data_IF_716842388082
#
_entry.id   IF_716842388082
#
_cell.length_a   1.000
_cell.length_b   1.000
_cell.length_c   1.000
_cell.angle_alpha   90.00
_cell.angle_beta   90.00
_cell.angle_gamma   90.00
#
_symmetry.space_group_name_H-M   'P 1'
#
loop_
_entity.id
_entity.type
_entity.pdbx_description
1 polymer ?
#
# COMPACT_ATOMS: atom_id res chain seq x y z
N UNK A 1 -5.76 -9.99 -20.88
CA UNK A 1 -5.53 -8.76 -21.46
C UNK A 1 -6.91 -8.41 -22.45
N UNK A 2 -6.75 -9.40 -23.38
CA UNK A 2 -7.37 -8.78 -24.73
C UNK A 2 -9.15 -9.11 -24.11
N UNK A 3 -9.87 -9.65 -22.71
CA UNK A 3 -10.92 -9.63 -22.17
C UNK A 3 -11.26 -8.59 -21.85
N UNK A 4 -10.12 -7.72 -21.06
CA UNK A 4 -10.02 -6.27 -20.46
C UNK A 4 -10.57 -5.28 -21.67
N UNK A 5 -9.70 -5.51 -22.60
CA UNK A 5 -9.77 -4.57 -24.01
C UNK A 5 -11.13 -4.43 -24.17
N UNK A 6 -11.72 -5.81 -24.85
CA UNK A 6 -13.13 -6.01 -24.92
C UNK A 6 -14.31 -5.11 -24.31
N UNK A 7 -13.98 -5.18 -22.77
CA UNK A 7 -14.81 -4.71 -21.95
C UNK A 7 -15.01 -2.98 -22.35
N UNK A 8 -14.21 -2.56 -22.92
CA UNK A 8 -14.19 -0.61 -23.33
C UNK A 8 -13.09 -0.13 -22.23
N UNK A 9 -12.82 -0.75 -20.95
CA UNK A 9 -12.24 0.06 -19.98
C UNK A 9 -10.72 0.77 -19.95
N UNK A 10 -10.46 1.54 -19.13
CA UNK A 10 -9.12 2.40 -19.48
C UNK A 10 -8.14 1.82 -18.49
N UNK A 11 -8.59 1.89 -17.33
CA UNK A 11 -7.60 1.58 -16.16
C UNK A 11 -7.74 0.31 -15.64
N UNK A 12 -7.03 -0.23 -15.20
CA UNK A 12 -7.37 -1.98 -14.52
C UNK A 12 -6.57 -1.16 -13.22
N UNK A 13 -7.63 -1.81 -12.32
CA UNK A 13 -7.66 -1.70 -10.66
C UNK A 13 -6.98 -2.92 -10.14
N UNK A 14 -5.64 -3.43 -9.45
CA UNK A 14 -5.33 -4.28 -9.05
C UNK A 14 -5.10 -4.41 -7.65
N UNK A 15 -5.61 -5.74 -6.75
CA UNK A 15 -5.69 -5.77 -5.24
C UNK A 15 -4.40 -5.20 -5.29
N UNK A 16 -3.93 -5.22 -3.65
CA UNK A 16 -2.71 -5.47 -3.50
C UNK A 16 -1.37 -6.30 -3.86
N UNK A 17 -0.34 -5.96 -4.50
CA UNK A 17 0.78 -6.66 -5.24
C UNK A 17 2.14 -6.80 -4.47
N UNK A 18 2.63 -5.62 -3.15
CA UNK A 18 3.06 -6.02 -2.44
C UNK A 18 3.30 -7.05 -1.51
N UNK A 19 4.56 -7.37 -0.89
CA UNK A 19 4.91 -8.64 -0.23
C UNK A 19 3.72 -8.63 0.76
N UNK A 20 2.73 -9.25 1.19
CA UNK A 20 1.65 -9.83 1.97
C UNK A 20 1.93 -11.21 2.78
N UNK A 21 1.57 -11.44 3.89
CA UNK A 21 2.27 -12.18 4.91
C UNK A 21 1.23 -13.58 5.18
N UNK A 22 0.40 -13.70 4.58
CA UNK A 22 -0.88 -14.99 4.90
C UNK A 22 -0.32 -15.93 4.08
N UNK A 23 0.41 -15.84 3.00
CA UNK A 23 0.71 -16.95 1.96
C UNK A 23 2.25 -17.16 1.92
N UNK A 24 2.76 -18.66 2.33
CA UNK A 24 4.27 -18.46 2.47
C UNK A 24 4.56 -18.58 1.14
N UNK A 25 5.25 -18.06 0.11
CA UNK A 25 5.39 -17.58 -0.78
C UNK A 25 6.31 -18.62 -1.64
N UNK A 26 7.68 -19.53 -0.29
CA UNK A 26 8.43 -20.30 -0.99
C UNK A 26 7.44 -21.87 -1.15
N UNK A 27 6.28 -21.98 -0.55
CA UNK A 27 5.75 -23.29 -0.87
C UNK A 27 4.63 -23.34 -2.19
N UNK A 28 4.48 -24.41 -2.60
CA UNK A 28 2.96 -24.32 -3.37
C UNK A 28 2.06 -23.78 -3.07
N UNK A 29 2.06 -22.68 -4.24
CA UNK A 29 0.67 -21.91 -3.82
C UNK A 29 -0.51 -22.11 -4.30
N UNK A 30 -0.58 -22.96 -5.41
CA UNK A 30 -1.40 -23.39 -6.09
C UNK A 30 -3.41 -23.75 -5.61
N UNK A 31 -3.43 -23.76 -4.39
CA UNK A 31 -4.50 -23.39 -3.60
C UNK A 31 -4.84 -22.75 -2.65
N UNK A 32 -3.70 -22.00 -2.28
CA UNK A 32 -3.55 -20.71 -1.36
C UNK A 32 -4.03 -19.49 -2.38
N UNK A 33 -5.21 -18.62 -1.59
CA UNK A 33 -5.83 -17.40 -1.74
C UNK A 33 -5.63 -16.47 -0.63
N UNK A 34 -4.86 -15.10 -1.45
CA UNK A 34 -5.08 -13.73 -0.56
C UNK A 34 -5.22 -12.94 -1.20
N UNK A 35 -6.05 -11.69 -0.45
CA UNK A 35 -6.19 -10.69 -1.25
C UNK A 35 -5.07 -9.57 -0.86
N UNK A 36 -4.31 -9.72 -0.16
CA UNK A 36 -2.69 -8.58 -0.22
C UNK A 36 -3.43 -7.58 0.84
N UNK A 37 -4.26 -7.73 2.26
CA UNK A 37 -4.62 -6.64 2.47
C UNK A 37 -3.65 -6.92 4.13
N UNK A 38 -2.78 -8.07 4.02
CA UNK A 38 -2.10 -8.04 5.60
C UNK A 38 -0.55 -7.62 4.95
N UNK A 39 0.30 -6.47 4.66
CA UNK A 39 1.04 -6.17 3.83
C UNK A 39 2.24 -6.46 4.90
N UNK A 40 3.57 -6.99 4.48
CA UNK A 40 4.84 -7.27 5.50
C UNK A 40 5.71 -6.16 5.05
N UNK A 41 5.84 -6.47 3.78
CA UNK A 41 6.90 -5.16 2.83
C UNK A 41 6.58 -4.24 1.92
N UNK A 42 6.36 -3.10 2.24
CA UNK A 42 5.77 -2.11 1.41
C UNK A 42 6.10 -1.95 0.03
N UNK A 43 7.75 -1.92 -0.54
CA UNK A 43 8.54 -1.81 -1.59
C UNK A 43 8.80 -3.14 -2.18
N UNK A 44 8.54 -4.27 -2.25
CA UNK A 44 9.15 -5.30 -2.38
C UNK A 44 7.55 -5.96 -3.71
N UNK A 45 7.54 -6.17 -4.50
CA UNK A 45 6.19 -7.04 -5.10
C UNK A 45 6.25 -8.53 -4.67
N UNK A 46 5.15 -8.77 -3.94
CA UNK A 46 4.80 -9.92 -3.97
C UNK A 46 5.43 -11.55 -4.66
N UNK A 47 5.79 -12.44 -3.67
CA UNK A 47 6.81 -13.36 -4.67
C UNK A 47 5.70 -14.63 -4.88
N UNK A 48 4.38 -14.83 -4.40
CA UNK A 48 3.84 -15.77 -4.59
C UNK A 48 3.14 -15.53 -5.96
N UNK A 49 3.29 -14.35 -6.82
CA UNK A 49 2.82 -13.95 -8.16
C UNK A 49 3.66 -14.31 -9.21
N UNK A 50 5.35 -14.65 -8.83
CA UNK A 50 6.38 -14.70 -9.63
C UNK A 50 6.50 -16.17 -10.05
N UNK A 51 7.26 -16.18 -10.84
CA UNK A 51 8.08 -17.33 -11.14
C UNK A 51 9.12 -18.73 -10.22
N UNK A 52 9.50 -17.47 -9.77
CA UNK A 52 10.00 -17.84 -8.92
C UNK A 52 10.58 -17.22 -8.03
N UNK A 53 9.58 -17.29 -6.58
CA UNK A 53 9.48 -16.46 -5.34
C UNK A 53 10.86 -16.53 -4.68
N UNK A 54 11.54 -17.29 -4.55
CA UNK A 54 13.34 -17.37 -4.37
C UNK A 54 14.02 -16.26 -4.97
N UNK A 55 13.71 -15.98 -5.70
CA UNK A 55 14.90 -15.05 -6.63
C UNK A 55 14.14 -13.46 -6.79
N UNK A 56 14.07 -12.60 -5.53
CA UNK A 56 13.78 -11.49 -5.44
C UNK A 56 14.01 -10.69 -6.59
N UNK A 57 15.06 -10.82 -7.55
CA UNK A 57 15.23 -10.20 -9.22
C UNK A 57 14.08 -10.47 -10.34
N UNK A 58 13.13 -11.79 -10.02
CA UNK A 58 12.65 -12.28 -10.74
C UNK A 58 11.18 -11.76 -10.68
N UNK A 59 10.55 -11.60 -9.53
CA UNK A 59 9.35 -11.03 -8.69
C UNK A 59 9.19 -9.44 -9.51
N UNK A 60 10.48 -8.66 -9.15
CA UNK A 60 10.66 -7.31 -9.89
C UNK A 60 10.47 -7.06 -11.07
N UNK A 61 11.24 -7.78 -12.08
CA UNK A 61 11.26 -8.00 -13.53
C UNK A 61 9.79 -8.07 -13.91
N UNK A 62 9.05 -9.41 -13.39
CA UNK A 62 7.80 -9.80 -13.71
C UNK A 62 6.87 -8.75 -13.72
N UNK A 63 6.46 -8.18 -12.69
CA UNK A 63 5.65 -7.17 -12.10
C UNK A 63 5.81 -5.70 -13.11
N UNK A 64 7.43 -5.09 -12.91
CA UNK A 64 7.70 -4.56 -14.43
C UNK A 64 6.89 -4.86 -15.62
N UNK A 65 7.45 -5.97 -16.05
CA UNK A 65 6.83 -6.73 -17.18
C UNK A 65 5.30 -6.83 -17.61
N UNK A 66 4.56 -6.86 -16.11
CA UNK A 66 2.90 -7.17 -16.29
C UNK A 66 2.54 -5.75 -16.54
N UNK A 67 2.95 -4.53 -15.73
CA UNK A 67 2.36 -3.51 -16.20
C UNK A 67 2.88 -2.92 -17.32
N UNK A 68 4.09 -3.14 -17.31
CA UNK A 68 4.33 -2.85 -19.00
C UNK A 68 3.68 -3.02 -19.99
N UNK A 69 3.28 -4.77 -20.15
CA UNK A 69 2.16 -5.32 -20.72
C UNK A 69 0.66 -4.69 -20.49
N UNK A 70 0.53 -3.96 -19.86
CA UNK A 70 -0.76 -3.51 -20.11
C UNK A 70 -0.54 -2.55 -20.84
N UNK A 71 0.18 -1.33 -20.10
CA UNK A 71 0.48 0.15 -20.99
C UNK A 71 0.53 -0.42 -22.79
N UNK A 72 1.55 -1.33 -22.90
CA UNK A 72 1.54 -1.49 -24.23
C UNK A 72 -0.11 -1.78 -25.16
N UNK A 73 -1.01 -2.26 -23.84
CA UNK A 73 -2.45 -2.60 -24.96
C UNK A 73 -3.31 -1.34 -24.46
N UNK A 74 -2.37 -0.10 -23.65
CA UNK A 74 -3.70 0.82 -23.77
C UNK A 74 -4.28 0.98 -22.50
N UNK A 75 -3.59 0.15 -21.52
CA UNK A 75 -4.74 -0.07 -20.27
C UNK A 75 -3.88 0.89 -19.08
N UNK A 76 -3.59 1.78 -18.66
CA UNK A 76 -3.50 2.00 -17.35
C UNK A 76 -3.78 1.42 -16.04
N UNK A 77 -3.04 1.39 -14.91
CA UNK A 77 -2.35 0.23 -13.80
C UNK A 77 -2.80 1.36 -12.41
N UNK A 78 -3.73 0.87 -12.07
CA UNK A 78 -3.72 1.55 -10.03
C UNK A 78 -3.30 0.48 -9.56
N UNK A 79 -2.78 0.88 -8.28
CA UNK A 79 -2.51 0.02 -7.26
C UNK A 79 -3.27 0.38 -6.30
N UNK A 80 -3.94 -1.02 -5.67
CA UNK A 80 -4.34 -0.48 -4.33
C UNK A 80 -3.25 -0.69 -3.06
N UNK A 81 -3.44 0.20 -2.33
CA UNK A 81 -2.09 0.60 -1.28
C UNK A 81 -2.61 0.64 0.14
N UNK A 82 -1.88 -0.30 1.14
CA UNK A 82 -2.93 -0.64 2.42
C UNK A 82 -1.59 0.04 3.65
N UNK A 83 -1.48 1.08 3.59
CA UNK A 83 -0.88 1.69 4.27
C UNK A 83 -1.66 1.82 5.91
N UNK A 84 -2.38 1.76 5.74
CA UNK A 84 -3.12 1.97 7.50
C UNK A 84 -2.63 0.89 8.31
N UNK A 85 -2.22 0.03 8.23
CA UNK A 85 -2.01 -1.13 9.16
C UNK A 85 -0.42 -2.31 8.53
N UNK A 86 -0.12 -2.66 9.33
CA UNK A 86 0.27 -3.70 8.94
C UNK A 86 0.09 -5.43 9.47
N UNK A 87 0.79 -6.73 8.80
CA UNK A 87 0.28 -7.52 9.12
C UNK A 87 0.32 -7.94 11.04
N UNK A 88 1.84 -7.68 10.86
CA UNK A 88 1.90 -7.74 12.54
C UNK A 88 2.84 -6.65 13.29
N UNK A 89 2.12 -5.81 13.90
CA UNK A 89 3.56 -4.46 14.48
C UNK A 89 4.30 -5.42 15.19
N UNK A 90 4.34 -6.51 16.14
CA UNK A 90 5.44 -6.79 16.89
C UNK A 90 6.43 -6.76 15.99
N UNK A 91 6.20 -7.87 14.73
CA UNK A 91 7.01 -8.10 13.46
C UNK A 91 7.72 -7.55 12.52
N UNK A 92 6.70 -6.15 12.26
CA UNK A 92 7.42 -5.26 11.43
C UNK A 92 8.88 -4.73 11.74
N UNK A 93 9.49 -4.55 10.83
CA UNK A 93 11.02 -3.83 11.29
C UNK A 93 11.37 -2.63 11.60
N UNK A 94 10.10 -1.72 11.07
CA UNK A 94 10.63 -0.14 11.79
C UNK A 94 10.01 -0.74 12.85
N UNK A 95 8.76 -1.16 13.54
CA UNK A 95 8.60 -1.01 14.81
C UNK A 95 9.65 -1.87 16.04
N UNK A 96 10.35 -2.78 14.82
CA UNK A 96 11.45 -3.29 15.69
C UNK A 96 12.62 -2.72 16.07
N UNK A 97 12.81 -1.60 15.05
CA UNK A 97 14.21 -0.63 15.29
C UNK A 97 13.52 0.68 15.68
N UNK A 98 12.59 1.00 15.74
CA UNK A 98 12.13 2.14 16.65
C UNK A 98 10.77 1.56 17.20
N UNK A 99 10.36 1.03 18.43
CA UNK A 99 9.63 0.44 19.38
C UNK A 99 8.42 2.07 19.14
N UNK A 100 7.42 1.85 19.09
CA UNK A 100 6.51 2.94 19.28
C UNK A 100 6.25 3.79 18.66
N UNK A 101 7.10 3.53 17.41
CA UNK A 101 7.11 5.11 15.99
C UNK A 101 6.36 4.85 15.43
N UNK A 102 6.28 3.49 14.26
CA UNK A 102 5.55 3.46 13.13
C UNK A 102 3.99 3.00 13.25
N UNK A 103 3.62 2.38 14.66
CA UNK A 103 1.94 1.96 14.76
C UNK A 103 1.48 2.70 16.02
N UNK A 104 0.58 3.58 16.33
CA UNK A 104 -0.35 3.80 16.88
C UNK A 104 -0.29 3.37 18.69
N UNK A 105 0.04 3.49 19.22
CA UNK A 105 -0.06 3.30 21.03
C UNK A 105 -0.92 4.00 21.85
N UNK A 106 -1.80 3.15 21.99
CA UNK A 106 -2.97 3.99 23.19
C UNK A 106 -2.13 4.27 24.35
N UNK A 107 -3.16 4.78 25.27
CA UNK A 107 -2.74 5.55 26.29
C UNK A 107 -2.19 3.80 27.20
N UNK A 108 -2.71 2.92 27.42
CA UNK A 108 -2.65 1.75 28.01
C UNK A 108 -1.68 0.90 27.67
N UNK A 109 -0.92 1.45 26.40
CA UNK A 109 0.35 0.64 25.83
C UNK A 109 -0.13 0.24 24.60
N UNK A 110 -1.26 -0.32 24.54
CA UNK A 110 -1.70 -1.58 23.61
C UNK A 110 -1.33 -0.54 22.35
N UNK A 111 -1.49 -1.88 21.00
CA UNK A 111 -1.72 -0.93 19.53
C UNK A 111 -3.49 -0.05 19.09
N UNK A 112 -3.54 0.82 18.37
CA UNK A 112 -4.65 1.32 18.28
C UNK A 112 -4.90 0.37 16.94
N UNK A 113 -6.45 -0.01 16.90
CA UNK A 113 -6.79 -0.88 16.33
C UNK A 113 -8.26 -0.70 15.35
N UNK A 114 -7.90 0.73 14.98
CA UNK A 114 -9.38 1.51 13.95
C UNK A 114 -9.15 0.59 12.54
N UNK A 115 -8.55 0.22 12.30
CA UNK A 115 -8.49 -0.87 11.18
C UNK A 115 -9.15 -2.30 11.29
N UNK A 116 -9.57 -2.78 12.56
CA UNK A 116 -9.52 -4.30 12.85
C UNK A 116 -8.81 -5.09 12.06
N UNK A 117 -7.36 -4.78 12.36
CA UNK A 117 -6.54 -5.37 11.50
C UNK A 117 -5.44 -5.87 13.26
N UNK A 118 -5.73 -5.35 14.11
CA UNK A 118 -4.85 -5.07 15.49
C UNK A 118 -3.71 -4.43 15.18
N UNK A 119 -3.86 -3.08 14.16
CA UNK A 119 -2.47 -2.24 14.40
C UNK A 119 -3.06 -1.24 13.82
N UNK A 120 -2.60 -0.22 14.12
CA UNK A 120 -2.99 1.56 12.83
C UNK A 120 -1.69 2.00 12.58
N UNK A 121 -1.39 3.24 11.48
CA UNK A 121 -0.06 3.48 11.16
C UNK A 121 -0.15 4.66 11.68
N UNK A 122 1.00 5.41 12.28
CA UNK A 122 0.95 6.62 12.60
C UNK A 122 1.39 7.73 11.66
N UNK A 123 0.46 7.46 10.64
CA UNK A 123 0.78 8.65 9.38
C UNK A 123 1.03 9.90 9.66
N UNK A 124 0.75 10.66 11.09
CA UNK A 124 0.80 12.09 11.40
C UNK A 124 2.90 11.99 12.02
N UNK A 125 3.33 11.23 12.36
CA UNK A 125 4.30 11.05 12.68
C UNK A 125 5.53 11.22 11.60
N UNK A 126 6.45 12.41 11.49
CA UNK A 126 7.18 13.09 10.39
C UNK A 126 7.91 12.00 9.35
N UNK A 127 8.33 10.73 10.02
CA UNK A 127 9.51 9.98 9.38
C UNK A 127 8.17 8.95 8.84
N UNK A 128 7.42 8.41 9.56
CA UNK A 128 6.23 7.52 9.14
C UNK A 128 5.69 8.06 7.77
N UNK A 129 5.35 9.28 7.91
CA UNK A 129 4.85 9.94 6.63
C UNK A 129 5.44 10.25 5.36
N UNK A 130 6.86 10.27 5.55
CA UNK A 130 8.15 10.30 4.62
C UNK A 130 8.18 8.86 3.99
N UNK A 131 8.04 8.10 5.09
CA UNK A 131 8.13 6.42 4.41
C UNK A 131 6.94 6.70 3.47
N UNK A 132 5.91 6.64 4.16
CA UNK A 132 4.77 6.41 3.10
C UNK A 132 4.93 7.09 1.75
N UNK A 133 5.07 8.31 1.86
CA UNK A 133 5.33 9.31 0.67
C UNK A 133 6.36 8.93 -0.56
N UNK A 134 7.73 8.05 0.09
CA UNK A 134 8.73 7.91 -0.45
C UNK A 134 8.32 6.51 -1.14
N UNK A 135 7.48 5.86 -0.51
CA UNK A 135 7.27 4.55 -1.13
C UNK A 135 5.75 4.60 -2.19
N UNK A 136 5.40 5.60 -2.21
CA UNK A 136 4.46 6.06 -3.38
C UNK A 136 5.46 6.68 -4.42
N UNK A 137 6.17 7.42 -4.02
CA UNK A 137 6.41 7.64 -5.33
C UNK A 137 7.60 6.89 -5.64
N UNK A 138 7.78 6.08 -5.17
CA UNK A 138 8.97 4.40 -6.01
C UNK A 138 7.97 4.02 -6.38
N UNK A 139 6.76 3.28 -6.43
CA UNK A 139 6.03 2.79 -7.52
C UNK A 139 5.69 3.50 -8.76
N UNK A 140 5.29 4.89 -8.68
CA UNK A 140 4.96 5.85 -9.59
C UNK A 140 6.46 5.63 -10.46
N UNK A 141 7.50 5.98 -9.74
CA UNK A 141 8.41 6.23 -10.68
C UNK A 141 9.33 4.79 -11.29
N UNK A 142 8.99 3.79 -10.59
CA UNK A 142 10.12 2.63 -10.60
C UNK A 142 8.88 1.66 -11.45
N UNK A 143 7.99 1.66 -11.28
CA UNK A 143 7.00 0.73 -11.71
C UNK A 143 5.92 1.07 -12.72
N UNK A 144 5.95 2.93 -12.70
CA UNK A 144 5.19 3.37 -13.30
C UNK A 144 3.86 3.38 -13.50
N UNK A 145 3.18 3.01 -12.40
CA UNK A 145 1.72 2.93 -12.00
C UNK A 145 0.94 4.21 -12.33
N UNK A 146 -0.19 4.33 -12.82
CA UNK A 146 -1.20 5.57 -13.13
C UNK A 146 -1.94 6.09 -12.06
N UNK A 147 -1.93 5.00 -10.97
CA UNK A 147 -3.19 5.15 -10.20
C UNK A 147 -2.48 4.96 -9.10
N UNK A 148 -3.15 5.17 -7.40
CA UNK A 148 -3.49 4.65 -5.99
C UNK A 148 -4.73 4.69 -5.62
N UNK A 149 -5.61 3.14 -5.49
CA UNK A 149 -6.32 3.29 -4.18
C UNK A 149 -6.08 2.93 -3.12
N UNK A 150 -6.43 4.24 -2.13
CA UNK A 150 -5.64 3.57 -0.65
C UNK A 150 -7.06 3.20 -0.08
N UNK A 151 -6.50 1.58 0.55
CA UNK A 151 -7.12 1.14 1.22
C UNK A 151 -7.53 1.97 2.90
N UNK A 152 -8.63 1.64 3.35
CA UNK A 152 -8.93 2.57 4.68
C UNK A 152 -8.40 3.87 4.96
N UNK A 153 -8.62 4.49 3.93
CA UNK A 153 -7.89 5.98 3.88
C UNK A 153 -8.51 6.78 5.06
N UNK A 154 -9.34 6.68 5.55
CA UNK A 154 -10.16 7.78 6.89
C UNK A 154 -8.98 7.06 7.72
N UNK A 155 -7.99 6.39 8.24
CA UNK A 155 -7.32 6.12 9.13
C UNK A 155 -5.65 6.65 8.77
N UNK A 156 -5.77 7.31 7.68
CA UNK A 156 -4.06 8.12 7.79
C UNK A 156 -4.45 9.62 7.61
N UNK A 157 -3.94 10.67 8.30
CA UNK A 157 -3.83 12.14 8.24
C UNK A 157 -3.85 12.77 6.52
N UNK A 158 -4.72 13.82 6.55
CA UNK A 158 -4.63 14.46 5.58
C UNK A 158 -3.29 15.08 5.32
N UNK A 159 -2.76 15.83 5.88
CA UNK A 159 -1.25 15.97 5.96
C UNK A 159 -0.54 15.26 4.70
N UNK A 160 -0.38 14.09 4.92
CA UNK A 160 0.06 12.46 4.57
C UNK A 160 -0.19 12.11 2.68
N UNK A 161 -1.75 12.28 2.93
CA UNK A 161 -2.51 12.38 1.65
C UNK A 161 -2.11 13.80 0.99
N UNK A 162 -2.18 14.81 1.41
CA UNK A 162 -1.77 15.88 0.26
C UNK A 162 -0.46 15.79 0.24
N UNK A 163 0.68 15.62 0.72
CA UNK A 163 2.21 15.95 0.64
C UNK A 163 2.30 14.31 -0.74
N UNK A 164 1.76 13.04 -0.51
CA UNK A 164 1.86 12.18 -1.35
C UNK A 164 1.25 12.56 -2.82
N UNK A 165 0.36 13.46 -2.50
CA UNK A 165 -0.35 13.89 -4.15
C UNK A 165 0.48 14.87 -4.65
N UNK A 166 0.83 16.09 -3.77
CA UNK A 166 2.27 17.20 -4.31
C UNK A 166 3.59 16.03 -4.82
N UNK A 167 4.08 15.83 -3.92
CA UNK A 167 5.43 14.88 -4.29
C UNK A 167 5.10 14.13 -5.85
N UNK A 168 4.36 13.14 -5.65
CA UNK A 168 3.91 12.72 -6.98
C UNK A 168 3.75 13.22 -8.19
N UNK A 169 2.84 14.38 -8.44
CA UNK A 169 2.53 15.34 -9.38
C UNK A 169 3.41 15.85 -9.70
N UNK A 170 4.57 16.25 -8.95
CA UNK A 170 5.65 16.42 -9.66
C UNK A 170 6.80 16.28 -10.72
N UNK A 171 6.11 15.00 -10.52
CA UNK A 171 7.12 14.23 -12.24
C UNK A 171 6.12 13.50 -12.42
N UNK A 172 4.72 12.47 -11.83
CA UNK A 172 3.71 12.23 -12.87
C UNK A 172 2.67 13.24 -12.16
N UNK A 173 2.17 14.22 -13.11
CA UNK A 173 1.13 14.67 -12.99
C UNK A 173 -0.06 14.23 -13.32
N UNK A 174 -0.34 13.05 -14.27
CA UNK A 174 -1.30 12.32 -14.65
C UNK A 174 -2.01 11.47 -13.80
N UNK A 175 -1.17 11.16 -12.65
CA UNK A 175 -1.45 9.68 -11.86
C UNK A 175 -2.59 10.36 -10.83
N UNK A 176 -3.81 9.27 -10.81
CA UNK A 176 -4.73 9.08 -9.87
C UNK A 176 -5.04 8.87 -8.77
N UNK A 177 -5.38 9.41 -7.73
CA UNK A 177 -5.81 9.28 -6.79
C UNK A 177 -6.72 8.64 -5.70
N UNK A 178 -7.13 8.21 -5.23
CA UNK A 178 -8.81 8.00 -4.52
C UNK A 178 -8.81 6.61 -3.44
N UNK A 179 -9.67 6.66 -2.78
CA UNK A 179 -9.64 5.65 -1.17
C UNK A 179 -10.75 5.71 -0.60
N UNK A 180 -10.60 4.96 0.84
CA UNK A 180 -12.04 4.52 1.57
C UNK A 180 -12.21 5.53 2.45
N UNK A 181 -12.62 6.38 2.29
CA UNK A 181 -12.80 7.64 3.39
C UNK A 181 -13.80 7.43 4.90
N UNK A 182 -13.73 5.86 5.01
CA UNK A 182 -14.58 5.50 6.23
C UNK A 182 -14.12 6.09 7.19
N UNK A 183 -15.09 6.73 8.32
CA UNK A 183 -14.74 7.60 9.56
C UNK A 183 -14.52 6.20 10.61
N UNK A 184 -13.52 5.84 10.93
CA UNK A 184 -12.74 4.83 12.20
C UNK A 184 -12.56 5.50 13.08
N UNK A 185 -12.83 5.14 14.43
CA UNK A 185 -11.80 5.20 15.60
C UNK A 185 -10.49 4.74 15.96
N UNK A 186 -9.56 5.60 15.90
CA UNK A 186 -7.96 5.64 16.24
C UNK A 186 -7.53 6.16 16.89
N UNK A 187 -6.53 6.04 17.42
CA UNK A 187 -5.84 6.23 18.56
C UNK A 187 -4.75 7.54 17.82
N UNK A 188 -5.20 8.47 17.45
CA UNK A 188 -4.62 9.69 17.49
C UNK A 188 -4.16 10.18 18.91
N UNK A 189 -2.97 10.73 18.80
CA UNK A 189 -2.24 11.11 20.21
C UNK A 189 -1.45 12.85 19.95
N UNK A 190 -1.30 12.94 18.62
CA UNK A 190 -1.28 14.63 18.43
C UNK A 190 -1.95 15.36 18.20
N UNK A 191 -2.21 16.75 18.52
CA UNK A 191 -2.97 17.24 18.45
C UNK A 191 -3.27 17.92 17.00
N UNK A 192 -4.51 18.42 16.64
CA UNK A 192 -4.63 19.55 15.13
C UNK A 192 -4.22 18.15 14.12
N UNK A 193 -4.42 16.84 14.60
CA UNK A 193 -4.36 16.05 13.21
C UNK A 193 -5.91 15.60 12.84
N UNK A 194 -5.85 15.58 11.03
CA UNK A 194 -7.43 15.35 10.64
C UNK A 194 -6.88 14.50 9.85
N UNK A 195 -7.89 13.62 9.76
CA UNK A 195 -7.88 12.19 9.11
C UNK A 195 -8.81 12.35 7.87
N UNK A 196 -7.98 11.52 6.70
CA UNK A 196 -8.92 11.77 5.54
C UNK A 196 -9.96 11.17 5.49
N UNK A 197 -11.13 11.49 6.58
CA UNK A 197 -12.44 10.54 6.38
C UNK A 197 -13.68 11.29 5.15
N UNK A 198 -14.20 10.50 4.43
CA UNK A 198 -15.42 11.07 3.37
C UNK A 198 -16.39 11.93 4.96
N UNK A 199 -16.93 12.54 4.48
CA UNK A 199 -17.51 13.40 4.79
C UNK A 199 -19.35 14.01 4.36
#
# INVERSE_FOLDING_TARGET
IDHIKELGVTHVHLLPIYDFGSVDEGNDQSNLYNWGYDPVNYNVPEGSYSTDPHNGDVRVKEAKQMIKSMHDNGLSVVMDVVYNHVMSADDFCINKLVPGYFSRINEDGSYSNGSGCGNDTASERNMVRKYIVDSVCYWADEYHMDGFRFDLVGLLDTDTINEIVEEVHKTHPDVIFYGEGWTMETGVTKDNVTLATQR
#
